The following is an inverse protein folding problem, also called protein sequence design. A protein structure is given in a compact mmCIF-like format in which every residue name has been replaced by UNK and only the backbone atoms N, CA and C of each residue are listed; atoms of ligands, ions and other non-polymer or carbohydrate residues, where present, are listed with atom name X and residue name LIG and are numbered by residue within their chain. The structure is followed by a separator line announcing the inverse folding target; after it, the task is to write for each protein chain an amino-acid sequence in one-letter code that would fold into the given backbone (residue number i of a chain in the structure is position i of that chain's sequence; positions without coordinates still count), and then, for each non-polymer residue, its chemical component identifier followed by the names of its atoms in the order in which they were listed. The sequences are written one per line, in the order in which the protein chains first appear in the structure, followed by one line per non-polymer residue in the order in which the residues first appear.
data_IF_068031868017
#
_entry.id   IF_068031868017
#
_cell.length_a   1.000
_cell.length_b   1.000
_cell.length_c   1.000
_cell.angle_alpha   90.00
_cell.angle_beta   90.00
_cell.angle_gamma   90.00
#
_symmetry.space_group_name_H-M   'P 1'
#
loop_
_entity.id
_entity.type
_entity.pdbx_description
1 polymer ?
#
# COMPACT_ATOMS: atom_id res chain seq x y z
N UNK A 1 14.30 -3.58 11.18
CA UNK A 1 12.86 -3.80 11.17
C UNK A 1 12.31 -4.40 10.28
N UNK A 2 11.81 -5.26 10.02
CA UNK A 2 11.17 -5.73 8.62
C UNK A 2 9.13 -4.59 8.56
N UNK A 3 9.49 -3.70 7.58
CA UNK A 3 7.84 -3.66 7.57
C UNK A 3 7.36 -4.02 6.24
N UNK A 4 5.85 -3.97 6.34
CA UNK A 4 5.75 -4.75 4.91
C UNK A 4 4.44 -3.08 4.69
N UNK A 5 4.30 -3.07 3.31
CA UNK A 5 3.57 -1.75 2.62
C UNK A 5 2.10 -3.07 1.93
N UNK A 6 1.48 -2.58 2.54
CA UNK A 6 -0.07 -3.59 2.40
C UNK A 6 -1.20 -3.13 2.75
N UNK A 7 -2.07 -2.68 1.67
CA UNK A 7 -3.47 -2.74 1.78
C UNK A 7 -4.33 -3.58 2.62
N UNK A 8 -4.99 -2.90 3.67
CA UNK A 8 -6.34 -3.68 4.27
C UNK A 8 -7.44 -2.82 4.58
N UNK A 9 -8.61 -3.05 4.40
CA UNK A 9 -9.99 -2.65 4.65
C UNK A 9 -10.13 -1.83 5.98
N UNK A 10 -10.37 -0.66 5.73
CA UNK A 10 -10.34 0.22 7.14
C UNK A 10 -9.35 0.62 7.61
N UNK A 11 -7.70 0.09 7.45
CA UNK A 11 -6.53 0.72 7.58
C UNK A 11 -6.24 1.75 7.12
N UNK A 12 -6.52 2.96 7.24
CA UNK A 12 -5.66 4.06 6.49
C UNK A 12 -4.57 4.31 6.16
N UNK A 13 -3.48 3.76 7.03
CA UNK A 13 -2.03 3.57 7.01
C UNK A 13 -1.30 2.12 7.13
N UNK A 14 -0.84 1.89 5.70
CA UNK A 14 -0.93 0.21 5.16
C UNK A 14 0.39 0.07 5.61
N UNK A 15 1.22 0.06 6.53
CA UNK A 15 2.64 -0.14 7.13
C UNK A 15 2.31 -0.98 8.06
N UNK A 16 3.05 -2.12 7.86
CA UNK A 16 2.67 -3.18 8.82
C UNK A 16 4.28 -3.39 9.50
N UNK A 17 4.64 -3.90 10.46
CA UNK A 17 5.53 -4.62 10.80
C UNK A 17 4.66 -6.12 11.69
N UNK A 18 6.36 -6.91 12.80
CA UNK A 18 5.89 -8.42 13.05
C UNK A 18 4.96 -8.55 13.89
N UNK A 19 4.29 -7.84 14.65
CA UNK A 19 3.23 -7.39 15.32
C UNK A 19 1.98 -6.89 15.23
N UNK A 20 1.84 -6.21 13.90
CA UNK A 20 0.62 -6.18 13.20
C UNK A 20 0.82 -4.81 12.47
N UNK A 21 -0.47 -4.61 12.25
CA UNK A 21 -0.62 -2.70 11.68
C UNK A 21 -0.16 -1.72 12.84
N UNK A 22 0.71 -0.80 11.90
CA UNK A 22 2.07 -0.16 12.97
C UNK A 22 1.06 1.15 12.94
N UNK A 23 1.30 2.05 13.99
CA UNK A 23 0.40 3.19 14.11
C UNK A 23 0.52 4.00 13.29
N UNK A 24 -0.22 4.82 13.02
CA UNK A 24 -0.24 6.16 12.29
C UNK A 24 1.20 6.50 12.27
N UNK A 25 1.65 7.23 11.18
CA UNK A 25 2.75 7.57 11.45
C UNK A 25 4.27 7.16 11.81
N UNK A 26 4.17 5.39 11.87
CA UNK A 26 4.93 4.62 12.18
C UNK A 26 5.03 3.82 11.12
N UNK A 27 6.87 3.46 10.00
CA UNK A 27 7.67 4.40 10.74
C UNK A 27 7.38 5.68 9.98
N UNK A 28 8.37 7.02 10.96
CA UNK A 28 8.20 8.15 10.76
C UNK A 28 9.00 8.50 9.09
N UNK A 29 8.00 8.82 8.24
CA UNK A 29 7.75 8.86 6.79
C UNK A 29 7.57 11.20 6.53
N UNK A 30 8.22 11.61 5.89
CA UNK A 30 8.40 12.86 5.30
C UNK A 30 6.73 13.37 5.27
N UNK A 31 6.79 14.06 4.98
CA UNK A 31 4.44 14.55 5.01
C UNK A 31 4.53 14.31 3.45
N UNK A 32 5.14 14.38 2.63
CA UNK A 32 4.88 13.57 0.95
C UNK A 32 4.70 12.42 0.99
N UNK A 33 5.74 11.98 1.54
CA UNK A 33 5.13 10.29 0.93
C UNK A 33 4.26 9.73 2.40
N UNK A 34 4.25 10.04 3.21
CA UNK A 34 2.35 10.23 4.07
C UNK A 34 1.69 10.36 3.36
N UNK A 35 1.20 11.32 2.38
CA UNK A 35 0.25 11.96 2.01
C UNK A 35 -0.20 11.05 0.63
N UNK A 36 0.86 10.11 0.21
CA UNK A 36 0.99 9.46 -1.14
C UNK A 36 0.67 8.29 -0.24
N UNK A 37 1.13 7.75 0.44
CA UNK A 37 0.93 6.21 1.32
C UNK A 37 -0.74 6.37 1.48
N UNK A 38 -1.35 7.22 2.13
CA UNK A 38 -2.53 7.47 2.41
C UNK A 38 -3.33 7.56 1.30
N UNK A 39 -3.17 8.24 0.26
CA UNK A 39 -3.41 8.47 -1.06
C UNK A 39 -3.34 7.10 -1.65
N UNK A 40 -2.91 5.98 -1.60
CA UNK A 40 -2.51 4.80 -2.21
C UNK A 40 -3.90 3.71 -1.30
N UNK A 41 -3.81 3.94 -0.05
CA UNK A 41 -4.64 3.38 0.68
C UNK A 41 -6.37 3.29 0.20
N UNK A 42 -6.62 5.04 0.23
CA UNK A 42 -7.84 5.38 -0.25
C UNK A 42 -8.29 5.07 -1.53
N UNK A 43 -7.43 4.75 -2.31
CA UNK A 43 -7.90 4.29 -3.93
C UNK A 43 -7.73 3.07 -3.92
N UNK A 44 -7.60 1.85 -3.24
CA UNK A 44 -7.81 0.82 -2.85
C UNK A 44 -8.97 0.82 -1.88
N UNK A 45 -9.68 1.41 -1.22
CA UNK A 45 -10.89 1.40 -0.51
C UNK A 45 -11.76 1.98 -1.25
N UNK A 46 -11.38 2.50 -2.13
CA UNK A 46 -12.81 3.05 -2.93
C UNK A 46 -13.23 2.72 -4.54
N UNK A 47 -12.03 1.55 -4.56
CA UNK A 47 -11.98 0.64 -5.86
C UNK A 47 -11.95 -0.83 -6.06
N UNK A 48 -11.58 -1.19 -5.18
CA UNK A 48 -10.87 -2.63 -4.88
C UNK A 48 -12.20 -3.23 -4.17
N UNK A 49 -12.80 -4.01 -4.98
CA UNK A 49 -13.54 -4.95 -4.17
C UNK A 49 -13.17 -6.52 -3.96
N UNK A 50 -13.37 -7.24 -2.92
CA UNK A 50 -13.15 -8.52 -2.98
C UNK A 50 -13.38 -9.90 -3.88
N UNK A 51 -14.67 -9.28 -3.72
CA UNK A 51 -15.07 -10.55 -4.84
C UNK A 51 -15.68 -10.08 -6.57
N UNK A 52 -15.38 -8.66 -6.36
CA UNK A 52 -15.26 -8.77 -8.07
C UNK A 52 -13.80 -8.17 -8.37
N UNK A 53 -12.98 -7.44 -7.35
CA UNK A 53 -11.53 -7.19 -7.94
C UNK A 53 -11.58 -5.91 -7.96
N UNK A 54 -10.62 -5.38 -8.83
CA UNK A 54 -10.26 -3.77 -9.46
C UNK A 54 -11.46 -3.32 -10.68
N UNK A 55 -11.81 -2.13 -11.08
CA UNK A 55 -13.26 -1.95 -12.04
C UNK A 55 -12.30 -2.29 -13.22
N UNK A 56 -11.19 -2.09 -13.40
CA UNK A 56 -10.40 -2.43 -14.80
C UNK A 56 -8.94 -2.86 -14.64
N UNK A 57 -8.74 -3.38 -15.63
CA UNK A 57 -7.09 -3.75 -15.71
C UNK A 57 -6.38 -2.54 -16.09
N UNK A 58 -6.95 -1.30 -16.24
CA UNK A 58 -5.81 -0.20 -16.07
C UNK A 58 -5.97 0.11 -14.73
N UNK A 59 -6.90 0.34 -14.05
CA UNK A 59 -6.86 0.63 -12.73
C UNK A 59 -5.84 -0.23 -11.61
N UNK A 60 -6.26 -1.67 -11.83
CA UNK A 60 -5.26 -2.83 -11.09
C UNK A 60 -4.21 -2.00 -11.42
N UNK A 61 -3.32 -1.86 -12.64
CA UNK A 61 -2.16 -1.63 -13.23
C UNK A 61 -1.23 -0.28 -12.77
N UNK A 62 -2.71 0.73 -12.64
CA UNK A 62 -2.24 1.70 -12.26
C UNK A 62 -2.04 1.70 -10.88
N UNK A 63 -2.75 1.09 -10.08
CA UNK A 63 -2.73 0.92 -8.45
C UNK A 63 -1.21 0.70 -7.88
N UNK A 64 -1.60 -0.85 -8.42
CA UNK A 64 0.31 -1.82 -8.43
C UNK A 64 1.19 -0.82 -8.97
N UNK A 65 1.37 -0.10 -9.47
CA UNK A 65 2.68 0.73 -10.20
C UNK A 65 2.65 1.53 -9.30
N UNK A 66 1.89 2.11 -8.52
CA UNK A 66 1.63 3.18 -7.41
C UNK A 66 2.41 2.89 -6.03
N UNK A 67 2.14 1.23 -5.80
CA UNK A 67 2.57 0.35 -4.80
C UNK A 67 4.08 0.03 -4.66
N UNK A 68 4.38 -0.12 -5.90
CA UNK A 68 5.80 -0.12 -6.16
C UNK A 68 6.97 1.23 -6.05
N UNK A 69 6.49 2.32 -6.76
CA UNK A 69 6.59 3.81 -6.48
C UNK A 69 6.90 3.85 -4.83
N UNK A 70 5.91 3.79 -4.36
CA UNK A 70 5.87 3.80 -3.13
C UNK A 70 6.66 2.80 -2.33
N UNK A 71 7.05 2.09 -2.03
CA UNK A 71 8.22 0.85 -2.01
C UNK A 71 9.38 1.61 -1.79
N UNK A 72 9.90 2.04 -3.22
CA UNK A 72 10.72 2.39 -3.38
C UNK A 72 11.37 3.98 -2.31
N UNK A 73 10.07 4.91 -2.08
CA UNK A 73 10.43 5.94 -1.64
C UNK A 73 10.70 5.50 0.07
N UNK A 74 9.38 4.95 0.41
CA UNK A 74 9.19 4.23 1.72
C UNK A 74 10.70 4.07 2.30
N UNK A 75 11.52 2.76 1.39
CA UNK A 75 12.54 2.02 1.60
C UNK A 75 14.14 3.24 1.61
N UNK A 76 13.37 4.78 1.28
CA UNK A 76 14.35 5.58 0.80
C UNK A 76 14.50 6.33 2.34
N UNK A 77 13.45 6.30 3.18
CA UNK A 77 12.65 7.28 4.37
C UNK A 77 13.37 6.16 5.48
N UNK A 78 13.91 4.95 5.71
CA UNK A 78 13.93 3.84 6.72
C UNK A 78 15.22 3.95 7.14
N UNK A 79 15.23 3.69 8.50
CA UNK A 79 16.83 3.39 9.23
C UNK A 79 17.44 2.67 8.01
N UNK A 80 18.88 2.45 7.85
CA UNK A 80 19.79 1.90 7.47
C UNK A 80 19.75 0.21 7.92
N UNK A 81 18.94 -0.23 8.69
CA UNK A 81 18.94 -1.31 9.76
C UNK A 81 17.71 -1.76 9.37
N UNK A 82 16.58 -1.16 8.80
CA UNK A 82 15.17 -1.71 8.46
C UNK A 82 15.16 -1.52 6.98
N UNK A 83 13.85 -2.80 6.80
CA UNK A 83 13.60 -2.89 5.24
C UNK A 83 12.12 -3.06 5.21
N UNK A 84 11.65 -2.78 3.91
CA UNK A 84 10.41 -2.67 3.59
C UNK A 84 10.43 -3.69 2.12
N UNK A 85 9.09 -4.45 2.07
CA UNK A 85 8.17 -5.16 0.93
C UNK A 85 7.13 -4.60 0.90
N UNK A 86 6.58 -4.72 -0.46
CA UNK A 86 5.32 -4.61 -0.92
C UNK A 86 4.62 -6.30 -1.11
N UNK A 87 3.68 -6.15 0.32
CA UNK A 87 3.06 -7.56 0.23
C UNK A 87 1.69 -7.16 -0.42
N UNK A 88 1.89 -7.34 -1.76
CA UNK A 88 0.37 -6.72 -3.19
C UNK A 88 -0.40 -8.04 -3.25
N UNK A 89 -1.34 -8.22 -2.38
CA UNK A 89 -2.33 -9.42 -2.77
C UNK A 89 -4.07 -8.88 -3.46
N UNK A 90 -3.90 -7.66 -3.87
CA UNK A 90 -5.34 -7.12 -4.55
C UNK A 90 -5.13 -7.15 -5.86
N UNK A 91 -4.75 -8.73 -5.78
CA UNK A 91 -4.60 -8.86 -7.74
C UNK A 91 -6.15 -9.48 -8.66
N UNK A 92 -7.03 -9.65 -7.63
CA UNK A 92 -8.42 -9.79 -8.14
C UNK A 92 -8.69 -8.61 -9.12
N UNK A 93 -9.43 -9.54 -10.40
CA UNK A 93 -9.98 -7.95 -11.61
C UNK A 93 -10.94 -8.58 -12.14
N UNK A 94 -11.96 -7.29 -11.96
CA UNK A 94 -13.15 -7.82 -12.91
C UNK A 94 -12.65 -9.07 -14.25
N UNK A 95 -13.31 -9.91 -14.18
CA UNK A 95 -13.59 -10.80 -16.10
C UNK A 95 -14.78 -9.85 -16.48
N UNK A 96 -13.90 -9.46 -17.79
CA UNK A 96 -15.08 -8.63 -18.90
C UNK A 96 -15.44 -7.50 -18.55
N UNK A 97 -15.08 -6.42 -19.80
CA UNK A 97 -15.62 -4.88 -20.31
C UNK A 97 -15.83 -5.85 -21.48
#
# INVERSE_FOLDING_TARGET
MRYRLMNEYGVGWPLWDDDGPCPEGTPTLSPGVTAEVRAWTRDFDEHFDVESGWPTESAARSHERRGRLLLELVARELEPADDVVLEYWETNRRRGL
#
